data_IF_341627291092
#
_entry.id   IF_341627291092
#
_cell.length_a   1.000
_cell.length_b   1.000
_cell.length_c   1.000
_cell.angle_alpha   90.00
_cell.angle_beta   90.00
_cell.angle_gamma   90.00
#
_symmetry.space_group_name_H-M   'P 1'
#
loop_
_entity.id
_entity.type
_entity.pdbx_description
1 polymer ?
#
# COMPACT_ATOMS: atom_id res chain seq x y z
N UNK A 1 2.92 34.14 -62.31
CA UNK A 1 3.18 34.08 -60.98
C UNK A 1 1.84 33.98 -60.41
N UNK A 2 1.58 32.51 -59.60
CA UNK A 2 0.40 32.66 -59.44
C UNK A 2 0.24 32.54 -57.53
N UNK A 3 -0.78 33.46 -57.11
CA UNK A 3 -0.80 33.57 -55.72
C UNK A 3 -0.93 32.13 -54.95
N UNK A 4 -1.76 31.58 -55.30
CA UNK A 4 -2.33 30.50 -54.64
C UNK A 4 -1.51 29.41 -53.75
N UNK A 5 -0.18 29.71 -53.66
CA UNK A 5 1.03 28.51 -53.08
C UNK A 5 1.53 29.26 -51.98
N UNK A 6 0.74 30.39 -51.25
CA UNK A 6 1.31 30.71 -50.42
C UNK A 6 0.71 29.82 -49.00
N UNK A 7 -0.49 29.45 -49.51
CA UNK A 7 -2.07 29.27 -47.92
C UNK A 7 -1.13 27.70 -47.75
N UNK A 8 -0.91 26.91 -48.62
CA UNK A 8 -1.01 25.20 -48.00
C UNK A 8 0.46 25.10 -47.17
N UNK A 9 1.44 26.12 -47.58
CA UNK A 9 3.10 25.47 -46.73
C UNK A 9 2.51 26.03 -45.46
N UNK A 10 1.89 26.73 -44.94
CA UNK A 10 1.52 27.76 -43.74
C UNK A 10 0.62 26.28 -43.14
N UNK A 11 -0.41 26.45 -43.37
CA UNK A 11 -1.30 25.22 -43.05
C UNK A 11 -0.15 24.02 -42.74
N UNK A 12 0.65 23.69 -43.47
CA UNK A 12 1.25 22.36 -43.79
C UNK A 12 2.36 22.68 -42.12
N UNK A 13 2.71 23.90 -42.13
CA UNK A 13 3.79 24.03 -40.61
C UNK A 13 3.46 23.75 -39.72
N UNK A 14 2.25 24.40 -39.80
CA UNK A 14 1.29 23.88 -37.99
C UNK A 14 0.59 22.95 -37.56
N UNK A 15 0.03 21.96 -38.83
CA UNK A 15 -0.07 20.30 -38.34
C UNK A 15 1.15 19.88 -38.00
N UNK A 16 2.65 19.79 -38.48
CA UNK A 16 3.98 19.23 -38.23
C UNK A 16 3.90 20.01 -36.88
N UNK A 17 4.04 21.15 -36.65
CA UNK A 17 4.29 21.56 -35.09
C UNK A 17 3.63 20.72 -34.16
N UNK A 18 2.23 20.68 -34.09
CA UNK A 18 1.14 20.24 -33.45
C UNK A 18 1.37 18.67 -33.41
N UNK A 19 2.17 17.93 -34.68
CA UNK A 19 2.32 16.78 -34.39
C UNK A 19 3.48 16.38 -33.40
N UNK A 20 4.45 17.35 -33.69
CA UNK A 20 5.58 17.75 -32.45
C UNK A 20 5.64 17.53 -31.40
N UNK A 21 4.62 18.27 -30.74
CA UNK A 21 4.36 18.59 -29.85
C UNK A 21 3.77 17.74 -28.88
N UNK A 22 2.44 16.51 -29.90
CA UNK A 22 1.36 15.86 -29.47
C UNK A 22 2.52 14.38 -29.33
N UNK A 23 3.55 14.08 -30.27
CA UNK A 23 5.02 12.98 -29.97
C UNK A 23 5.49 13.18 -28.80
N UNK A 24 5.96 14.89 -28.25
CA UNK A 24 6.88 15.09 -27.37
C UNK A 24 6.31 14.60 -26.29
N UNK A 25 4.55 14.79 -26.03
CA UNK A 25 3.49 14.81 -24.69
C UNK A 25 3.42 13.53 -24.38
N UNK A 26 3.24 12.48 -25.61
CA UNK A 26 2.88 10.99 -25.79
C UNK A 26 4.20 10.16 -24.88
N UNK A 27 5.46 10.66 -25.53
CA UNK A 27 7.00 10.36 -24.82
C UNK A 27 7.15 10.82 -23.47
N UNK A 28 6.84 11.82 -23.17
CA UNK A 28 6.94 12.28 -21.14
C UNK A 28 5.53 11.56 -20.50
N UNK A 29 4.58 11.32 -21.17
CA UNK A 29 3.51 10.30 -20.74
C UNK A 29 3.62 8.73 -20.59
N UNK A 30 4.58 8.25 -21.30
CA UNK A 30 5.11 7.20 -21.38
C UNK A 30 5.74 7.14 -20.56
N UNK A 31 7.37 8.11 -20.16
CA UNK A 31 7.94 8.11 -19.08
C UNK A 31 7.51 8.39 -17.70
N UNK A 32 6.61 9.44 -17.62
CA UNK A 32 5.65 9.50 -15.97
C UNK A 32 5.30 7.49 -15.90
N UNK A 33 4.78 7.09 -16.64
CA UNK A 33 4.33 5.62 -16.40
C UNK A 33 5.50 4.96 -16.23
N UNK A 34 6.26 4.68 -16.80
CA UNK A 34 7.78 3.82 -16.58
C UNK A 34 8.09 4.27 -14.48
N UNK A 35 8.21 5.77 -14.67
CA UNK A 35 8.68 6.15 -13.40
C UNK A 35 7.58 5.55 -12.25
N UNK A 36 6.57 6.00 -12.60
CA UNK A 36 5.38 5.76 -11.45
C UNK A 36 5.31 3.86 -11.88
N UNK A 37 5.59 3.19 -12.57
CA UNK A 37 5.68 1.68 -12.42
C UNK A 37 7.16 1.48 -11.53
N UNK A 38 8.17 1.79 -11.31
CA UNK A 38 9.58 1.85 -10.97
C UNK A 38 9.04 2.40 -9.48
N UNK A 39 8.45 3.31 -9.37
CA UNK A 39 8.13 3.63 -7.84
C UNK A 39 7.50 3.03 -7.46
N UNK A 40 6.23 2.19 -7.74
CA UNK A 40 5.46 0.84 -7.14
C UNK A 40 5.99 -0.47 -7.11
N UNK A 41 6.96 -0.40 -7.79
CA UNK A 41 7.79 -2.08 -7.73
C UNK A 41 8.51 -1.62 -6.37
N UNK A 42 9.39 0.11 -6.38
CA UNK A 42 10.06 0.12 -5.18
C UNK A 42 9.56 0.06 -3.64
N UNK A 43 7.95 1.03 -3.55
CA UNK A 43 7.36 0.54 -2.87
C UNK A 43 6.73 -0.66 -2.24
N UNK A 44 6.54 -1.24 -3.40
CA UNK A 44 5.92 -3.25 -3.33
C UNK A 44 7.47 -4.05 -2.72
N UNK A 45 8.15 -3.45 -2.79
CA UNK A 45 9.65 -4.08 -2.34
C UNK A 45 10.12 -3.73 -0.69
N UNK A 46 10.01 -2.57 -0.61
CA UNK A 46 9.96 -2.04 0.92
C UNK A 46 9.03 -2.65 1.37
N UNK A 47 8.00 -2.71 1.00
CA UNK A 47 6.70 -3.50 2.14
C UNK A 47 7.11 -4.65 2.31
N UNK A 48 7.52 -5.38 1.73
CA UNK A 48 8.20 -6.89 1.18
C UNK A 48 9.20 -7.23 2.24
N UNK A 49 10.56 -6.38 2.20
CA UNK A 49 11.03 -6.09 2.91
C UNK A 49 10.88 -6.07 4.27
N UNK A 50 10.06 -5.43 5.03
CA UNK A 50 9.38 -5.04 6.19
C UNK A 50 8.50 -5.55 6.47
N UNK A 51 7.69 -6.48 5.86
CA UNK A 51 7.04 -7.73 6.08
C UNK A 51 7.78 -9.09 6.35
N UNK A 52 8.89 -9.21 6.02
CA UNK A 52 9.79 -10.03 5.62
C UNK A 52 10.65 -9.95 7.31
N UNK A 53 10.56 -8.83 7.68
CA UNK A 53 11.47 -8.32 8.93
C UNK A 53 10.74 -8.08 10.04
N UNK A 54 9.95 -8.21 9.92
CA UNK A 54 8.86 -8.28 11.04
C UNK A 54 7.94 -9.98 11.33
N UNK A 55 8.12 -10.46 9.96
CA UNK A 55 7.62 -11.85 10.40
C UNK A 55 8.82 -12.72 10.95
N UNK A 56 10.33 -12.26 10.42
CA UNK A 56 11.57 -12.96 11.31
C UNK A 56 11.72 -12.76 12.54
N UNK A 57 11.32 -11.05 12.84
CA UNK A 57 11.36 -10.72 14.30
C UNK A 57 10.16 -11.21 15.02
N UNK A 58 9.18 -11.50 14.87
CA UNK A 58 8.14 -12.32 15.49
C UNK A 58 8.41 -13.66 15.97
N UNK A 59 9.17 -15.13 14.45
CA UNK A 59 9.66 -15.98 14.94
C UNK A 59 10.89 -15.49 15.85
N UNK A 60 11.33 -15.06 15.83
CA UNK A 60 12.74 -15.04 16.97
C UNK A 60 12.45 -14.72 18.44
N UNK A 61 11.55 -13.72 18.38
CA UNK A 61 10.79 -13.31 19.15
C UNK A 61 9.93 -13.89 20.23
N UNK A 62 8.98 -14.60 19.89
CA UNK A 62 8.44 -15.93 20.55
C UNK A 62 9.31 -16.98 20.49
N UNK A 63 9.67 -17.38 19.90
CA UNK A 63 10.85 -18.43 20.34
C UNK A 63 12.14 -17.84 21.11
N UNK A 64 12.53 -16.98 21.08
CA UNK A 64 13.55 -16.19 22.57
C UNK A 64 12.29 -16.34 23.65
N UNK A 65 11.35 -15.72 23.61
CA UNK A 65 10.52 -15.36 24.84
C UNK A 65 10.06 -17.04 25.60
N UNK A 66 10.04 -17.89 25.04
CA UNK A 66 9.71 -19.28 25.27
C UNK A 66 10.86 -19.59 26.08
N UNK A 67 12.13 -19.87 25.37
CA UNK A 67 13.27 -19.91 26.21
C UNK A 67 13.96 -19.56 27.17
N UNK A 68 13.38 -17.98 27.27
CA UNK A 68 13.52 -16.83 28.81
C UNK A 68 12.75 -16.94 29.59
N UNK A 69 11.59 -17.26 29.52
CA UNK A 69 10.35 -17.42 30.50
C UNK A 69 10.80 -18.98 31.24
N UNK A 70 11.35 -19.87 30.32
CA UNK A 70 11.59 -21.12 30.85
C UNK A 70 12.63 -21.17 32.35
N UNK A 71 14.12 -20.34 30.71
CA UNK A 71 15.03 -19.80 32.02
C UNK A 71 14.60 -19.34 33.32
N UNK A 72 13.64 -18.04 33.46
CA UNK A 72 13.35 -17.57 34.75
C UNK A 72 12.50 -18.74 35.13
N UNK A 73 11.57 -19.77 35.07
CA UNK A 73 10.82 -20.32 36.02
C UNK A 73 11.90 -21.21 36.32
N UNK A 74 12.97 -21.93 35.77
CA UNK A 74 13.88 -22.33 36.34
C UNK A 74 14.58 -21.90 37.27
N UNK A 75 15.03 -20.47 37.23
CA UNK A 75 15.96 -19.65 38.37
C UNK A 75 14.93 -19.50 39.34
N UNK A 76 13.68 -19.30 39.05
CA UNK A 76 12.65 -19.00 40.16
C UNK A 76 12.45 -20.93 41.17
N UNK A 77 12.60 -21.97 40.39
CA UNK A 77 12.19 -23.11 40.44
C UNK A 77 13.40 -23.92 41.33
N UNK A 78 14.35 -23.54 40.79
CA UNK A 78 15.88 -23.54 42.07
C UNK A 78 15.92 -22.85 43.22
N UNK A 79 15.30 -21.55 43.28
CA UNK A 79 15.40 -20.44 44.47
C UNK A 79 14.40 -21.23 45.56
N UNK A 80 12.88 -21.61 45.16
CA UNK A 80 11.88 -22.60 46.19
C UNK A 80 12.64 -23.46 46.40
N UNK A 81 12.98 -24.58 45.44
CA UNK A 81 13.07 -25.89 45.58
C UNK A 81 12.26 -26.37 45.00
N UNK A 82 11.51 -25.79 44.32
CA UNK A 82 10.00 -26.57 43.37
C UNK A 82 9.95 -25.87 42.07
N UNK A 83 10.42 -26.41 41.13
CA UNK A 83 10.44 -26.29 39.65
C UNK A 83 9.26 -26.19 38.83
N UNK A 84 8.39 -27.52 39.60
CA UNK A 84 6.79 -27.38 38.68
C UNK A 84 6.18 -26.53 39.61
N UNK A 85 5.99 -26.09 40.24
CA UNK A 85 5.84 -25.09 40.54
C UNK A 85 5.74 -23.62 40.20
N UNK A 86 6.75 -23.52 39.67
CA UNK A 86 7.47 -21.88 39.82
C UNK A 86 7.27 -21.80 38.24
N UNK A 87 7.39 -23.12 37.35
CA UNK A 87 7.10 -23.39 35.62
C UNK A 87 5.53 -23.12 35.81
N UNK A 88 4.68 -23.89 36.27
CA UNK A 88 3.31 -23.65 36.43
C UNK A 88 3.02 -21.65 36.92
N UNK A 89 3.37 -21.39 37.67
CA UNK A 89 3.24 -20.25 38.16
C UNK A 89 3.61 -18.60 36.98
N UNK A 90 5.15 -19.09 36.48
CA UNK A 90 5.32 -18.22 35.73
C UNK A 90 4.16 -18.21 33.83
N UNK A 91 4.02 -19.57 33.55
CA UNK A 91 2.81 -19.75 32.70
C UNK A 91 1.66 -18.89 32.53
N UNK A 92 1.49 -19.25 33.92
CA UNK A 92 -0.02 -18.14 34.85
C UNK A 92 0.28 -16.69 34.27
N UNK A 93 1.68 -16.31 34.58
CA UNK A 93 1.62 -15.10 34.59
C UNK A 93 2.11 -14.70 33.26
N UNK A 94 2.22 -15.09 32.60
CA UNK A 94 2.85 -14.69 31.16
C UNK A 94 1.23 -15.19 30.30
N UNK A 95 0.64 -15.87 30.54
CA UNK A 95 -0.64 -15.78 30.10
C UNK A 95 -1.89 -14.68 30.35
N UNK A 96 -1.79 -14.28 31.95
CA UNK A 96 -2.67 -13.16 32.12
C UNK A 96 -1.81 -11.79 31.09
N UNK A 97 -0.90 -11.63 31.02
CA UNK A 97 0.32 -10.59 30.47
C UNK A 97 -0.12 -10.67 28.81
N UNK A 98 -0.57 -12.00 28.17
CA UNK A 98 -0.83 -12.34 27.00
C UNK A 98 -2.50 -11.56 27.18
N UNK A 99 -3.57 -12.07 27.73
CA UNK A 99 -4.43 -11.77 27.40
C UNK A 99 -5.41 -10.33 27.57
N UNK A 100 -4.28 -10.06 28.63
CA UNK A 100 -4.39 -8.08 28.76
C UNK A 100 -3.70 -7.72 27.33
N UNK A 101 -2.95 -7.95 26.61
CA UNK A 101 -2.25 -7.75 25.77
C UNK A 101 -3.48 -7.90 24.26
N UNK A 102 -3.92 -9.21 23.93
CA UNK A 102 -4.91 -9.66 23.32
C UNK A 102 -6.28 -8.25 23.77
N UNK A 103 -6.46 -7.97 24.75
CA UNK A 103 -7.76 -7.37 25.19
C UNK A 103 -7.63 -5.76 24.36
N UNK A 104 -6.45 -5.30 24.62
CA UNK A 104 -5.91 -4.11 24.30
C UNK A 104 -5.38 -3.87 22.74
N UNK A 105 -5.73 -5.05 21.91
CA UNK A 105 -5.10 -5.06 20.66
C UNK A 105 -6.56 -5.30 20.04
N UNK A 106 -7.95 -6.00 20.80
CA UNK A 106 -8.61 -6.20 20.62
C UNK A 106 -9.95 -4.78 20.56
N UNK A 107 -9.16 -4.26 21.38
CA UNK A 107 -10.17 -2.36 21.93
C UNK A 107 -9.91 -1.99 20.95
N UNK A 108 -8.32 -1.68 20.34
CA UNK A 108 -7.76 -0.73 18.95
C UNK A 108 -8.44 -1.02 17.55
N UNK A 109 -8.68 -2.47 17.48
CA UNK A 109 -9.31 -2.97 16.03
C UNK A 109 -10.45 -2.54 16.00
N UNK A 110 -11.27 -2.74 17.41
CA UNK A 110 -12.73 -1.92 17.33
C UNK A 110 -13.25 -0.46 17.34
N UNK A 111 -11.86 0.33 17.94
CA UNK A 111 -11.84 1.29 17.74
C UNK A 111 -11.09 2.22 16.06
N UNK A 112 -11.09 1.32 15.11
CA UNK A 112 -10.46 1.79 14.16
C UNK A 112 -11.44 1.20 13.54
N UNK A 113 -12.79 1.94 13.26
CA UNK A 113 -13.63 2.37 11.93
C UNK A 113 -13.26 1.56 10.81
N UNK A 114 -12.44 0.42 10.33
CA UNK A 114 -11.68 -0.09 9.31
C UNK A 114 -12.67 -0.20 7.36
N UNK A 115 -14.01 0.47 8.35
CA UNK A 115 -15.21 0.44 7.18
C UNK A 115 -14.41 1.97 6.58
N UNK A 116 -14.25 2.24 5.33
CA UNK A 116 -14.40 3.60 4.90
C UNK A 116 -15.64 4.46 4.65
N UNK A 117 -16.24 4.25 5.43
CA UNK A 117 -18.00 5.33 5.65
C UNK A 117 -17.92 6.13 4.42
N UNK A 118 -16.17 7.01 3.69
CA UNK A 118 -16.27 7.98 3.18
C UNK A 118 -15.81 7.31 1.53
N UNK A 119 -15.74 5.86 1.49
CA UNK A 119 -14.65 5.83 0.31
C UNK A 119 -16.03 4.46 -0.80
N UNK A 120 -16.76 3.85 -0.07
CA UNK A 120 -17.86 3.30 -0.44
C UNK A 120 -18.95 4.39 -1.35
N UNK A 121 -19.13 4.76 -1.24
CA UNK A 121 -20.43 5.94 -1.64
C UNK A 121 -19.45 6.45 -2.78
N UNK A 122 -18.58 7.08 -3.46
CA UNK A 122 -18.24 7.19 -4.14
C UNK A 122 -17.57 6.25 -5.21
N UNK A 123 -17.27 5.11 -5.13
CA UNK A 123 -17.10 3.74 -5.96
C UNK A 123 -18.19 3.44 -6.52
N UNK A 124 -19.35 2.91 -5.76
CA UNK A 124 -21.04 2.51 -6.09
C UNK A 124 -21.61 3.96 -6.97
N UNK A 125 -20.93 5.19 -7.30
CA UNK A 125 -21.89 6.15 -7.91
C UNK A 125 -20.86 6.62 -9.24
N UNK A 126 -19.95 6.16 -9.96
CA UNK A 126 -18.97 6.18 -11.01
C UNK A 126 -19.24 5.02 -12.16
N UNK A 127 -20.45 4.90 -12.31
CA UNK A 127 -20.86 4.18 -14.03
C UNK A 127 -20.68 5.09 -15.29
N UNK A 128 -21.30 6.34 -14.92
CA UNK A 128 -21.14 7.50 -15.81
C UNK A 128 -20.17 7.93 -16.58
N UNK A 129 -19.08 7.59 -15.61
CA UNK A 129 -18.13 9.09 -16.49
C UNK A 129 -17.15 8.24 -17.44
N UNK A 130 -17.13 6.59 -17.71
CA UNK A 130 -16.27 5.57 -18.36
C UNK A 130 -17.15 5.23 -19.42
N UNK A 131 -18.60 5.57 -19.26
CA UNK A 131 -19.07 5.23 -20.69
C UNK A 131 -19.53 6.46 -21.54
N UNK A 132 -18.80 6.47 -22.32
CA UNK A 132 -18.70 7.96 -23.08
C UNK A 132 -19.93 8.64 -23.68
N UNK A 133 -20.02 9.89 -23.56
CA UNK A 133 -21.46 10.76 -23.93
C UNK A 133 -20.78 12.18 -24.17
N UNK A 134 -20.20 12.93 -25.62
CA UNK A 134 -20.99 13.10 -27.13
C UNK A 134 -20.52 13.94 -27.46
N UNK A 135 -20.47 13.26 -28.79
CA UNK A 135 -20.63 14.77 -30.05
C UNK A 135 -19.24 16.01 -29.97
N UNK A 136 -18.45 15.64 -31.40
CA UNK A 136 -18.81 15.90 -32.63
C UNK A 136 -20.12 16.78 -32.45
N UNK A 137 -20.43 18.05 -32.62
CA UNK A 137 -20.70 18.96 -33.38
C UNK A 137 -19.89 19.57 -34.57
N UNK A 138 -20.20 19.38 -35.87
CA UNK A 138 -20.03 20.19 -37.12
C UNK A 138 -20.50 19.70 -37.58
N UNK A 139 -21.01 21.12 -38.14
CA UNK A 139 -21.88 21.47 -39.36
C UNK A 139 -23.04 22.17 -39.54
N UNK A 140 -23.08 23.62 -40.18
CA UNK A 140 -24.16 24.32 -40.45
C UNK A 140 -25.15 25.58 -39.75
N UNK A 141 -24.02 26.72 -39.63
CA UNK A 141 -24.32 28.01 -40.69
C UNK A 141 -23.46 28.74 -40.66
#
# INVERSE_FOLDING_TARGET
MDPSSAGTRSDENVVDLLSHLTSQSAHLAQQQVNLVQAEMRESVSDIQKSIASLLGAAVFGISGLGVTLMGIAYLIGDAIGDRDLATLLVGIATLIIAAILYAVARGKMKDTHLKPERTIDTVERTPDAARGELTHSGATR
#
